data_IF_091708719866
#
_entry.id   IF_091708719866
#
_cell.length_a   1.000
_cell.length_b   1.000
_cell.length_c   1.000
_cell.angle_alpha   90.00
_cell.angle_beta   90.00
_cell.angle_gamma   90.00
#
_symmetry.space_group_name_H-M   'P 1'
#
loop_
_entity.id
_entity.type
_entity.pdbx_description
1 polymer ?
#
# COMPACT_ATOMS: atom_id res chain seq x y z
N UNK A 1 -26.52 4.89 -20.91
CA UNK A 1 -25.95 6.67 -21.04
C UNK A 1 -24.96 6.18 -22.08
N UNK A 2 -24.41 7.12 -23.12
CA UNK A 2 -22.92 7.47 -23.62
C UNK A 2 -22.34 7.68 -22.54
N UNK A 3 -20.57 7.11 -22.83
CA UNK A 3 -19.60 8.09 -22.03
C UNK A 3 -19.60 9.09 -22.33
N UNK A 4 -19.06 9.84 -21.38
CA UNK A 4 -18.66 11.44 -21.69
C UNK A 4 -16.79 11.52 -22.06
N UNK A 5 -16.49 11.20 -23.30
CA UNK A 5 -15.26 11.02 -23.34
C UNK A 5 -14.80 12.56 -24.31
N UNK A 6 -14.03 12.97 -23.62
CA UNK A 6 -13.26 14.60 -24.80
C UNK A 6 -11.73 13.99 -25.30
N UNK A 7 -11.42 14.50 -26.18
CA UNK A 7 -10.30 14.23 -26.93
C UNK A 7 -9.65 15.71 -27.15
N UNK A 8 -8.66 16.18 -26.58
CA UNK A 8 -8.07 17.52 -27.31
C UNK A 8 -6.91 17.60 -27.12
N UNK A 9 -6.53 18.42 -28.42
CA UNK A 9 -4.93 18.80 -28.79
C UNK A 9 -4.34 19.78 -27.58
N UNK A 10 -3.42 19.23 -26.58
CA UNK A 10 -3.08 20.39 -25.36
C UNK A 10 -1.77 21.39 -26.99
N UNK A 11 -1.15 22.34 -26.12
CA UNK A 11 -0.55 23.15 -26.33
C UNK A 11 0.70 23.70 -25.38
N UNK A 12 1.22 22.45 -25.17
CA UNK A 12 2.41 22.69 -24.11
C UNK A 12 3.81 22.52 -24.29
N UNK A 13 4.73 22.95 -23.49
CA UNK A 13 6.29 22.81 -23.71
C UNK A 13 6.11 20.98 -22.74
N UNK A 14 6.97 20.16 -24.17
CA UNK A 14 6.99 18.73 -23.21
C UNK A 14 8.38 18.39 -22.23
N UNK A 15 7.66 18.12 -21.28
CA UNK A 15 8.54 17.73 -20.30
C UNK A 15 9.86 17.22 -20.59
N UNK A 16 10.77 16.95 -21.49
CA UNK A 16 11.92 16.76 -21.87
C UNK A 16 12.43 17.78 -22.66
N UNK A 17 11.57 19.08 -22.64
CA UNK A 17 11.87 20.50 -23.35
C UNK A 17 11.99 21.66 -22.08
N UNK A 18 11.74 21.11 -21.17
CA UNK A 18 11.74 21.95 -20.00
C UNK A 18 13.12 22.32 -19.39
N UNK A 19 13.15 23.60 -18.78
CA UNK A 19 14.59 23.68 -18.47
C UNK A 19 15.13 23.27 -17.41
N UNK A 20 14.49 22.47 -16.51
CA UNK A 20 13.67 21.87 -14.75
C UNK A 20 12.97 20.68 -14.80
N UNK A 21 13.43 19.46 -14.50
CA UNK A 21 12.56 18.83 -14.30
C UNK A 21 12.64 17.82 -12.54
N UNK A 22 11.64 17.99 -11.70
CA UNK A 22 11.96 16.88 -10.53
C UNK A 22 11.09 15.84 -10.57
N UNK A 23 11.71 14.75 -9.74
CA UNK A 23 10.91 13.22 -10.24
C UNK A 23 11.42 12.78 -8.69
N UNK A 24 10.88 12.30 -8.19
CA UNK A 24 10.95 11.64 -6.89
C UNK A 24 10.44 9.94 -6.81
N UNK A 25 11.08 8.62 -6.50
CA UNK A 25 10.28 7.44 -5.91
C UNK A 25 10.97 7.16 -4.53
N UNK A 26 9.93 7.06 -3.83
CA UNK A 26 10.19 6.31 -2.79
C UNK A 26 10.42 4.47 -3.17
N UNK A 27 11.20 3.92 -2.46
CA UNK A 27 11.14 2.43 -2.38
C UNK A 27 10.55 1.93 -1.50
N UNK A 28 10.65 0.81 -1.37
CA UNK A 28 9.52 -0.34 -0.76
C UNK A 28 10.06 -0.31 0.58
N UNK A 29 11.42 0.28 1.04
CA UNK A 29 11.28 0.07 2.42
C UNK A 29 10.81 1.55 3.02
N UNK A 30 10.86 2.48 2.06
CA UNK A 30 10.37 3.95 2.73
C UNK A 30 8.66 4.18 3.73
N UNK A 31 8.65 4.49 4.69
CA UNK A 31 7.51 3.95 5.48
C UNK A 31 6.60 4.63 5.42
N UNK A 32 6.70 5.71 3.88
CA UNK A 32 5.49 5.79 3.37
C UNK A 32 4.67 4.58 2.14
N UNK A 33 6.04 4.16 1.79
CA UNK A 33 5.55 2.76 0.88
C UNK A 33 5.28 1.60 1.73
N UNK A 34 5.81 1.44 2.99
CA UNK A 34 5.12 0.21 3.38
C UNK A 34 3.99 0.65 4.42
N UNK A 35 3.38 1.85 4.55
CA UNK A 35 2.08 1.65 4.93
C UNK A 35 1.25 1.22 3.47
N UNK A 36 1.55 1.99 2.12
CA UNK A 36 0.86 1.93 0.94
C UNK A 36 0.71 -0.12 0.68
N UNK A 37 2.09 -0.13 1.05
CA UNK A 37 2.15 -1.95 0.60
C UNK A 37 1.38 -2.68 1.74
N UNK A 38 1.18 -2.38 2.93
CA UNK A 38 0.39 -3.01 3.69
C UNK A 38 -0.79 -2.64 3.44
N UNK A 39 -1.37 -1.41 3.41
CA UNK A 39 -2.82 -1.31 2.86
C UNK A 39 -3.40 -2.15 2.10
N UNK A 40 -2.45 -1.98 1.00
CA UNK A 40 -3.11 -2.58 -0.27
C UNK A 40 -2.65 -4.14 -0.01
N UNK A 41 -2.64 -5.01 0.30
CA UNK A 41 -2.02 -6.56 1.09
C UNK A 41 -2.98 -6.71 1.76
N UNK A 42 -3.41 -5.87 2.65
CA UNK A 42 -4.79 -6.13 3.82
C UNK A 42 -6.12 -6.16 2.88
N UNK A 43 -6.09 -4.90 2.22
CA UNK A 43 -7.40 -4.72 1.19
C UNK A 43 -7.49 -6.30 -0.02
N UNK A 44 -6.29 -6.69 -0.51
CA UNK A 44 -6.41 -8.10 -1.09
C UNK A 44 -6.71 -9.46 -0.57
N UNK A 45 -6.20 -9.14 0.93
CA UNK A 45 -6.41 -10.72 1.99
C UNK A 45 -8.09 -10.58 1.93
N UNK A 46 -8.70 -9.73 2.26
CA UNK A 46 -9.81 -9.75 2.90
C UNK A 46 -10.42 -9.70 1.78
N UNK A 47 -10.38 -9.08 1.00
CA UNK A 47 -11.03 -9.52 -0.89
C UNK A 47 -11.45 -10.89 -1.39
N UNK A 48 -9.79 -11.75 -1.26
CA UNK A 48 -9.77 -12.77 -0.86
C UNK A 48 -10.53 -13.61 -0.11
N UNK A 49 -10.81 -13.43 1.05
CA UNK A 49 -11.79 -13.80 2.16
C UNK A 49 -13.09 -13.69 1.80
N UNK A 50 -13.75 -12.63 1.51
CA UNK A 50 -14.63 -12.23 1.16
C UNK A 50 -15.29 -13.15 -0.17
N UNK A 51 -14.38 -13.52 -1.38
CA UNK A 51 -14.69 -14.03 -2.51
C UNK A 51 -14.58 -15.68 -1.92
N UNK A 52 -13.96 -16.21 -1.59
CA UNK A 52 -13.55 -17.93 -0.65
C UNK A 52 -15.20 -18.05 0.32
N UNK A 53 -15.64 -17.14 0.90
CA UNK A 53 -16.50 -17.55 1.67
C UNK A 53 -18.02 -17.27 1.75
N UNK A 54 -18.13 -16.28 0.36
CA UNK A 54 -19.52 -15.70 0.30
C UNK A 54 -19.90 -15.22 -1.70
N UNK A 55 -18.96 -15.96 -2.26
CA UNK A 55 -18.81 -15.91 -3.57
C UNK A 55 -18.50 -14.67 -4.07
N UNK A 56 -18.29 -13.52 -3.32
CA UNK A 56 -18.42 -11.80 -3.94
C UNK A 56 -17.19 -11.11 -2.88
N UNK A 57 -16.95 -9.76 -3.49
CA UNK A 57 -15.68 -9.05 -2.57
C UNK A 57 -16.99 -7.81 -1.62
N UNK A 58 -16.99 -8.27 -0.46
CA UNK A 58 -17.72 -7.41 0.43
C UNK A 58 -17.18 -6.01 0.67
N UNK A 59 -18.09 -4.79 1.15
CA UNK A 59 -17.41 -3.66 1.09
C UNK A 59 -16.32 -3.73 2.34
N UNK A 60 -15.01 -3.11 1.76
CA UNK A 60 -14.22 -2.48 2.44
C UNK A 60 -13.16 -1.50 1.77
N UNK A 61 -12.53 -0.80 2.74
CA UNK A 61 -11.43 -0.05 2.33
C UNK A 61 -10.27 0.39 3.65
N UNK A 62 -9.14 0.26 3.05
CA UNK A 62 -7.86 -0.39 3.78
C UNK A 62 -7.35 0.56 3.70
N UNK A 63 -7.55 2.06 3.07
CA UNK A 63 -5.74 2.68 2.62
C UNK A 63 -5.51 3.60 3.72
N UNK A 64 -6.34 3.20 4.80
CA UNK A 64 -5.35 4.07 6.23
C UNK A 64 -4.57 3.05 6.85
N UNK A 65 -3.01 3.55 6.51
CA UNK A 65 -2.18 2.53 7.66
C UNK A 65 -1.21 3.74 7.83
N UNK A 66 -1.13 3.53 9.45
CA UNK A 66 -0.17 4.61 10.13
C UNK A 66 1.37 3.91 10.41
N UNK A 67 2.51 4.27 10.32
CA UNK A 67 3.73 3.44 11.27
C UNK A 67 4.58 4.71 11.95
N UNK A 68 4.23 3.88 13.26
CA UNK A 68 5.30 5.31 14.28
C UNK A 68 6.47 4.62 14.16
N UNK A 69 7.68 5.26 14.29
CA UNK A 69 8.80 5.10 14.28
C UNK A 69 9.22 4.29 15.40
N UNK A 70 10.09 3.37 15.90
CA UNK A 70 10.78 2.87 17.11
C UNK A 70 11.91 3.34 16.88
N UNK A 71 13.20 3.04 17.94
CA UNK A 71 14.18 3.53 17.81
C UNK A 71 15.20 2.22 17.54
N UNK A 72 16.46 2.30 17.36
CA UNK A 72 17.51 1.18 17.04
C UNK A 72 18.64 1.79 17.59
N UNK A 73 20.19 1.17 17.92
CA UNK A 73 21.44 1.54 18.20
C UNK A 73 22.46 0.70 17.02
N UNK A 74 22.08 1.27 15.56
CA UNK A 74 23.03 0.51 14.62
C UNK A 74 24.81 0.74 15.29
N UNK A 75 25.68 -0.60 14.54
CA UNK A 75 26.83 0.15 14.62
C UNK A 75 27.41 -1.20 13.42
N UNK A 76 28.62 -0.87 13.58
CA UNK A 76 29.23 -1.81 12.73
C UNK A 76 29.24 -3.10 13.51
N UNK A 77 29.28 -4.09 12.06
CA UNK A 77 28.87 -5.65 12.94
C UNK A 77 27.48 -5.86 13.41
N UNK A 78 26.49 -4.62 13.59
CA UNK A 78 25.23 -5.52 13.71
C UNK A 78 24.34 -4.19 14.29
N UNK A 79 23.69 -4.45 15.70
CA UNK A 79 22.52 -3.54 16.22
C UNK A 79 21.93 -4.28 17.00
N UNK A 80 20.76 -3.28 17.55
CA UNK A 80 19.92 -3.97 18.15
C UNK A 80 18.66 -2.82 18.30
N UNK A 81 17.81 -3.63 18.02
CA UNK A 81 16.08 -2.35 18.01
C UNK A 81 15.72 -2.37 19.40
N UNK A 82 16.28 -0.66 19.71
CA UNK A 82 15.83 -0.49 21.50
C UNK A 82 14.11 -0.56 21.65
N UNK A 83 12.99 0.26 20.60
CA UNK A 83 11.96 -0.01 20.60
C UNK A 83 11.38 -0.40 18.90
N UNK A 84 10.43 -1.40 19.23
CA UNK A 84 9.96 -1.70 17.99
C UNK A 84 8.94 -0.53 17.47
N UNK A 85 9.13 -0.32 15.95
CA UNK A 85 8.15 0.37 15.56
C UNK A 85 6.47 -0.35 15.49
N UNK A 86 5.59 0.64 15.19
CA UNK A 86 4.14 0.11 15.46
C UNK A 86 3.52 0.53 14.03
N UNK A 87 2.69 -0.55 13.50
CA UNK A 87 1.91 -0.34 12.43
C UNK A 87 0.66 -0.50 12.93
N UNK A 88 -0.25 0.63 12.62
CA UNK A 88 -1.48 0.87 12.35
C UNK A 88 -2.66 0.54 11.72
N UNK A 89 -3.25 -0.76 11.94
CA UNK A 89 -4.16 -0.96 10.45
C UNK A 89 -5.58 0.10 10.68
N UNK A 90 -5.45 1.03 9.91
CA UNK A 90 -7.73 1.78 10.21
C UNK A 90 -8.15 1.93 9.15
N UNK A 91 -9.37 1.52 8.71
CA UNK A 91 -10.21 1.69 7.66
C UNK A 91 -11.45 1.17 8.12
N UNK A 92 -12.11 0.81 7.01
CA UNK A 92 -13.53 -0.34 7.19
C UNK A 92 -13.73 -1.46 6.61
N UNK A 93 -14.61 -1.95 7.00
CA UNK A 93 -14.96 -3.12 6.40
C UNK A 93 -16.17 -3.95 7.17
N UNK A 94 -16.68 -5.06 5.97
CA UNK A 94 -17.67 -5.60 6.40
C UNK A 94 -17.70 -6.51 7.83
N UNK A 95 -17.60 -6.47 9.04
CA UNK A 95 -17.30 -7.06 9.46
C UNK A 95 -18.56 -7.86 10.39
N UNK A 96 -19.12 -8.23 9.98
CA UNK A 96 -20.96 -9.69 10.41
C UNK A 96 -21.43 -9.75 9.07
N UNK A 97 -21.80 -10.69 8.83
CA UNK A 97 -23.12 -11.26 8.21
C UNK A 97 -23.95 -12.24 8.40
N UNK A 98 -24.74 -11.96 8.52
CA UNK A 98 -26.14 -12.79 8.65
C UNK A 98 -25.57 -13.47 10.33
N UNK A 99 -25.67 -12.60 11.11
CA UNK A 99 -25.08 -12.73 12.22
C UNK A 99 -23.92 -13.42 12.81
N UNK A 100 -23.14 -13.77 11.97
CA UNK A 100 -21.65 -14.35 11.82
C UNK A 100 -20.47 -13.28 12.03
N UNK A 101 -19.75 -13.35 13.07
CA UNK A 101 -18.97 -12.25 13.11
C UNK A 101 -17.39 -12.29 12.10
N UNK A 102 -16.78 -12.23 11.58
CA UNK A 102 -16.13 -12.14 10.81
C UNK A 102 -14.55 -11.62 11.16
N UNK A 103 -13.34 -12.76 10.72
CA UNK A 103 -12.17 -12.93 11.52
C UNK A 103 -10.87 -11.34 10.96
N UNK A 104 -12.12 -10.65 10.45
CA UNK A 104 -11.25 -9.74 9.33
C UNK A 104 -9.75 -8.95 10.77
N UNK A 105 -9.95 -8.58 11.66
CA UNK A 105 -8.76 -7.89 12.03
C UNK A 105 -7.70 -8.84 12.10
N UNK A 106 -7.94 -10.46 12.32
CA UNK A 106 -7.10 -11.36 12.12
C UNK A 106 -6.34 -11.74 11.14
N UNK A 107 -7.40 -11.16 10.15
CA UNK A 107 -6.89 -11.67 8.44
C UNK A 107 -6.12 -10.01 8.27
N UNK A 108 -6.25 -9.33 8.47
CA UNK A 108 -5.50 -7.98 7.95
C UNK A 108 -4.17 -7.61 9.11
N UNK A 109 -3.98 -7.62 10.36
CA UNK A 109 -2.57 -8.33 11.01
C UNK A 109 -1.96 -9.17 10.27
N UNK A 110 -2.51 -10.38 10.15
CA UNK A 110 -1.83 -11.46 9.14
C UNK A 110 -1.15 -11.22 7.61
N UNK A 111 -2.17 -10.37 7.22
CA UNK A 111 -1.48 -10.35 5.89
C UNK A 111 -0.11 -8.98 6.21
N UNK A 112 -0.57 -7.88 6.89
CA UNK A 112 0.63 -6.63 6.97
C UNK A 112 2.07 -7.95 7.81
N UNK A 113 1.52 -8.90 8.68
CA UNK A 113 2.81 -9.67 8.99
C UNK A 113 3.20 -10.61 7.74
N UNK A 114 2.72 -11.13 6.86
CA UNK A 114 3.15 -11.83 5.58
C UNK A 114 3.87 -11.13 4.59
N UNK A 115 3.16 -9.85 4.57
CA UNK A 115 3.79 -8.41 4.18
C UNK A 115 5.42 -7.84 4.58
N UNK A 116 5.33 -7.80 5.61
CA UNK A 116 6.94 -7.75 6.74
C UNK A 116 7.28 -8.80 6.16
N UNK A 117 7.60 -9.92 6.79
CA UNK A 117 8.07 -11.11 6.66
C UNK A 117 8.71 -11.44 5.31
N UNK A 118 7.78 -10.95 4.02
CA UNK A 118 8.17 -11.58 2.50
C UNK A 118 9.08 -10.05 2.10
N UNK A 119 9.38 -8.64 2.11
CA UNK A 119 9.98 -7.68 1.81
C UNK A 119 11.26 -7.27 2.23
N UNK A 120 11.12 -7.26 3.75
CA UNK A 120 12.27 -7.00 4.47
C UNK A 120 13.40 -8.62 5.13
N UNK A 121 14.22 -8.57 4.82
CA UNK A 121 14.80 -9.82 5.11
C UNK A 121 15.94 -9.29 6.47
N UNK A 122 15.78 -8.04 7.02
CA UNK A 122 16.51 -8.05 7.91
C UNK A 122 16.14 -7.51 9.58
N UNK A 123 14.44 -7.22 9.04
CA UNK A 123 13.91 -7.09 9.94
C UNK A 123 12.91 -8.36 10.83
N UNK A 124 13.46 -8.79 11.79
CA UNK A 124 12.63 -9.57 12.71
C UNK A 124 10.89 -8.79 13.00
N UNK A 125 9.82 -8.93 12.38
CA UNK A 125 8.47 -8.94 12.56
C UNK A 125 8.32 -9.22 13.80
N UNK A 126 8.52 -10.24 14.82
CA UNK A 126 8.20 -10.52 15.44
C UNK A 126 8.72 -9.92 16.75
N UNK A 127 9.47 -9.06 16.84
CA UNK A 127 10.03 -8.52 17.88
C UNK A 127 10.53 -6.95 17.16
N UNK A 128 10.93 -6.52 16.57
CA UNK A 128 11.18 -5.30 15.57
C UNK A 128 9.32 -4.47 15.02
N UNK A 129 9.05 -5.08 15.44
CA UNK A 129 7.26 -4.26 15.11
C UNK A 129 6.58 -5.02 15.89
N UNK A 130 5.30 -4.14 15.59
CA UNK A 130 3.90 -4.17 16.41
C UNK A 130 3.08 -4.06 15.64
N UNK A 131 1.88 -4.47 15.59
CA UNK A 131 0.77 -4.25 14.97
C UNK A 131 -0.58 -4.07 15.94
N UNK A 132 -1.11 -3.29 15.42
CA UNK A 132 -2.97 -2.86 15.83
C UNK A 132 -3.46 -2.63 14.82
N UNK A 133 -5.14 -3.27 15.34
CA UNK A 133 -6.02 -2.69 13.88
C UNK A 133 -7.30 -2.21 14.95
N UNK A 134 -7.24 -0.79 13.88
CA UNK A 134 -8.66 -0.17 14.00
C UNK A 134 -9.40 -0.27 13.14
N UNK A 135 -9.96 -1.33 12.05
CA UNK A 135 -10.63 -1.45 11.04
C UNK A 135 -11.89 -1.64 11.72
N UNK A 136 -12.88 -0.87 11.32
CA UNK A 136 -14.16 -1.46 12.05
C UNK A 136 -15.54 -1.18 11.24
N UNK A 137 -16.56 -1.30 11.68
CA UNK A 137 -17.67 -1.49 11.12
C UNK A 137 -17.69 0.01 9.72
N UNK A 138 -18.01 -0.41 8.70
CA UNK A 138 -18.75 1.08 7.44
C UNK A 138 -19.91 1.52 8.24
N UNK A 139 -19.92 2.70 7.59
CA UNK A 139 -20.88 3.40 7.74
C UNK A 139 -22.61 2.91 7.44
N UNK A 140 -23.56 2.61 7.68
CA UNK A 140 -24.89 2.29 7.19
C UNK A 140 -25.05 2.60 5.77
N UNK A 141 -24.50 3.77 4.87
CA UNK A 141 -25.43 4.77 4.26
C UNK A 141 -24.39 4.26 3.14
N UNK A 142 -23.77 3.73 3.06
CA UNK A 142 -22.30 3.16 2.17
C UNK A 142 -22.34 1.87 2.12
N UNK A 143 -23.27 1.09 3.05
CA UNK A 143 -23.64 -0.10 2.77
C UNK A 143 -24.08 -0.13 1.69
N UNK A 144 -25.31 0.43 1.30
CA UNK A 144 -26.61 -0.14 0.88
C UNK A 144 -25.77 0.19 -1.13
N UNK A 145 -25.13 1.26 -1.30
CA UNK A 145 -24.21 1.27 -2.42
C UNK A 145 -23.85 0.07 -3.10
N UNK A 146 -22.95 -0.63 -2.13
CA UNK A 146 -22.73 -1.85 -2.44
C UNK A 146 -23.05 -2.81 -2.25
N UNK A 147 -24.30 -2.96 -1.86
CA UNK A 147 -25.49 -3.93 -1.83
C UNK A 147 -26.07 -4.02 -2.92
N UNK A 148 -26.00 -3.19 -3.87
CA UNK A 148 -26.49 -3.04 -4.72
C UNK A 148 -25.81 -3.66 -6.28
N UNK A 149 -26.85 -4.29 -7.26
CA UNK A 149 -26.38 -5.40 -8.24
C UNK A 149 -25.64 -4.41 -9.05
N UNK A 150 -25.58 -2.83 -9.17
CA UNK A 150 -24.84 -2.25 -10.11
C UNK A 150 -23.36 -1.79 -9.35
N UNK A 151 -22.15 -1.76 -10.24
CA UNK A 151 -21.41 -1.12 -9.48
C UNK A 151 -21.62 0.61 -10.19
N UNK A 152 -21.45 0.71 -8.78
CA UNK A 152 -21.72 2.42 -8.64
C UNK A 152 -20.15 2.34 -8.08
N UNK A 153 -19.88 4.20 -8.45
CA UNK A 153 -19.09 4.62 -7.75
C UNK A 153 -19.14 4.95 -6.46
N UNK A 154 -18.22 4.68 -5.84
CA UNK A 154 -19.02 5.22 -3.54
C UNK A 154 -18.01 6.58 -2.98
N UNK A 155 -17.31 7.21 -4.42
CA UNK A 155 -16.59 8.81 -4.17
C UNK A 155 -16.99 9.44 -5.73
N UNK A 156 -16.81 10.43 -5.15
CA UNK A 156 -16.58 11.84 -6.14
C UNK A 156 -14.76 11.95 -6.88
N UNK A 157 -14.56 11.07 -7.09
CA UNK A 157 -13.15 11.24 -7.74
C UNK A 157 -12.62 11.20 -8.74
N UNK A 158 -11.34 11.60 -9.47
CA UNK A 158 -10.75 11.47 -10.39
C UNK A 158 -9.18 10.27 -10.33
N UNK A 159 -9.01 9.92 -11.65
CA UNK A 159 -7.86 9.40 -11.79
C UNK A 159 -6.87 9.78 -13.17
N UNK A 160 -5.70 10.18 -13.00
CA UNK A 160 -4.72 10.95 -13.77
C UNK A 160 -3.72 9.86 -14.47
N UNK A 161 -3.40 9.81 -15.76
CA UNK A 161 -2.41 9.23 -16.18
C UNK A 161 -1.64 9.98 -17.60
N UNK A 162 -0.36 9.08 -17.06
CA UNK A 162 0.27 9.82 -18.68
C UNK A 162 1.01 8.92 -19.02
N UNK A 163 1.60 8.72 -20.77
CA UNK A 163 2.41 8.34 -21.17
C UNK A 163 3.42 8.53 -22.28
N UNK A 164 3.92 8.28 -22.42
CA UNK A 164 5.20 7.61 -21.56
C UNK A 164 5.98 8.67 -20.52
N UNK A 165 7.20 7.60 -19.98
CA UNK A 165 7.71 8.61 -19.29
C UNK A 165 8.62 9.37 -19.97
N UNK A 166 9.24 10.17 -19.41
CA UNK A 166 10.54 11.06 -19.77
C UNK A 166 11.39 10.40 -19.37
N UNK A 167 12.71 10.65 -20.08
CA UNK A 167 14.04 10.35 -19.77
C UNK A 167 14.30 10.19 -17.95
N UNK A 168 14.11 10.97 -17.05
CA UNK A 168 14.50 11.28 -16.09
C UNK A 168 13.75 10.64 -14.96
N UNK A 169 12.05 10.67 -15.50
CA UNK A 169 11.40 9.51 -14.58
C UNK A 169 11.60 8.07 -14.89
N UNK A 170 12.19 7.60 -15.90
CA UNK A 170 12.26 6.17 -16.40
C UNK A 170 13.66 5.82 -15.44
N UNK A 171 14.85 7.22 -15.34
CA UNK A 171 16.22 6.73 -14.34
C UNK A 171 15.48 6.67 -13.33
N UNK A 172 14.74 7.54 -12.65
CA UNK A 172 14.29 7.25 -10.98
C UNK A 172 13.63 5.82 -11.16
N UNK A 173 12.82 5.68 -11.15
CA UNK A 173 11.55 4.39 -11.45
C UNK A 173 13.21 2.89 -11.74
N UNK A 174 13.91 3.15 -12.62
CA UNK A 174 14.67 1.99 -12.91
C UNK A 174 15.64 2.03 -11.74
N UNK A 175 16.57 3.01 -11.23
CA UNK A 175 17.15 2.99 -10.52
C UNK A 175 16.70 1.98 -9.01
N UNK A 176 15.83 3.11 -8.16
CA UNK A 176 14.96 2.39 -7.54
C UNK A 176 14.99 0.81 -7.45
N UNK A 177 14.05 0.35 -8.86
CA UNK A 177 14.09 -1.27 -9.26
C UNK A 177 15.15 -1.77 -8.84
N UNK A 178 16.79 -1.77 -9.70
CA UNK A 178 17.60 -1.97 -10.23
C UNK A 178 18.22 -2.22 -8.32
N UNK A 179 18.34 -1.16 -7.41
CA UNK A 179 19.00 -1.11 -6.28
C UNK A 179 18.02 -2.43 -5.46
N UNK A 180 16.55 -2.40 -5.09
CA UNK A 180 15.73 -3.09 -4.53
C UNK A 180 16.17 -4.76 -5.36
N UNK A 181 16.59 -5.25 -6.52
CA UNK A 181 16.13 -6.24 -7.05
C UNK A 181 18.02 -6.73 -7.65
N UNK A 182 17.98 -6.26 -8.76
CA UNK A 182 19.38 -7.04 -8.65
C UNK A 182 20.68 -6.75 -8.04
N UNK A 183 21.32 -5.26 -7.50
CA UNK A 183 21.78 -4.91 -6.76
C UNK A 183 21.93 -5.47 -5.97
N UNK A 184 20.68 -5.80 -4.44
CA UNK A 184 20.80 -6.01 -3.52
C UNK A 184 21.19 -7.89 -3.37
N UNK A 185 20.89 -8.48 -4.26
CA UNK A 185 20.84 -9.41 -4.49
C UNK A 185 22.42 -10.17 -4.53
N UNK A 186 23.44 -8.86 -4.75
CA UNK A 186 25.06 -8.76 -4.68
C UNK A 186 25.53 -8.29 -3.67
N UNK A 187 24.52 -7.72 -3.21
CA UNK A 187 25.31 -6.45 -2.41
C UNK A 187 24.63 -6.47 -0.93
N UNK A 188 24.74 -7.54 0.01
CA UNK A 188 23.75 -7.71 1.08
C UNK A 188 23.78 -6.72 1.90
N UNK A 189 24.41 -5.69 2.03
CA UNK A 189 24.72 -4.70 2.56
C UNK A 189 23.35 -3.51 2.53
N UNK A 190 22.93 -3.76 1.50
CA UNK A 190 22.06 -2.45 0.93
C UNK A 190 20.76 -2.92 1.26
N UNK A 191 19.53 -2.58 1.92
CA UNK A 191 18.61 -1.98 3.15
C UNK A 191 17.61 -1.35 1.56
N UNK A 192 16.23 -2.04 1.99
CA UNK A 192 14.95 -2.12 1.37
C UNK A 192 14.77 -0.39 1.17
N UNK A 193 14.91 0.45 2.15
CA UNK A 193 14.73 2.12 2.02
C UNK A 193 15.66 2.72 1.57
N UNK A 194 15.06 3.03 0.11
CA UNK A 194 15.65 3.87 -0.74
C UNK A 194 14.86 4.98 -1.10
N UNK A 195 15.03 6.61 -1.72
CA UNK A 195 14.53 7.24 -2.00
C UNK A 195 15.54 8.12 -2.88
#
# INVERSE_FOLDING_TARGET
MARNIEIEKINYTPIEKQNTELVERKGIGHPDSIADGIAETVSRALSKYYLENYGSILHHNTDECQIVGGQSAPKFGGGVVLEPAEVILVGRAVTDVNDERLPIRSTAIKAARDYMKKNFMYLNVDTDVTFDCKIGKGSVDLRGLYESKKLLANDTSFGIGYAPFSETEKIVLETAKMINGKLKKKIKGIGEDIK
#
